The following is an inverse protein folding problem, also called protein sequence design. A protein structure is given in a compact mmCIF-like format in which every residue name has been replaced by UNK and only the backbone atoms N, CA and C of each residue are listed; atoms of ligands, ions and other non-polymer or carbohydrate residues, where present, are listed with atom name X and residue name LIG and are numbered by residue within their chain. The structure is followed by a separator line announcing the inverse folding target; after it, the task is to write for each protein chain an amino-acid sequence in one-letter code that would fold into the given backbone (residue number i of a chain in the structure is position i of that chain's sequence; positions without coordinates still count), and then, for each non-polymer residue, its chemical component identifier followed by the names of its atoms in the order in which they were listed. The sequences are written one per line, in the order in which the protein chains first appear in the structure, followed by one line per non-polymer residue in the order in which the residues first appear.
data_IF_248129750008
#
_entry.id   IF_248129750008
#
_cell.length_a   1.000
_cell.length_b   1.000
_cell.length_c   1.000
_cell.angle_alpha   90.00
_cell.angle_beta   90.00
_cell.angle_gamma   90.00
#
_symmetry.space_group_name_H-M   'P 1'
#
loop_
_entity.id
_entity.type
_entity.pdbx_description
1 polymer ?
#
# COMPACT_ATOMS: atom_id res chain seq x y z
N UNK A 1 -5.42 -16.33 -33.53
CA UNK A 1 -5.97 -15.97 -32.88
C UNK A 1 -6.55 -16.85 -31.25
N UNK A 2 -5.60 -17.52 -31.11
CA UNK A 2 -5.45 -17.85 -29.48
C UNK A 2 -4.74 -16.57 -28.67
N UNK A 3 -4.48 -16.48 -29.07
CA UNK A 3 -3.64 -15.28 -28.62
C UNK A 3 -4.59 -13.75 -27.85
N UNK A 4 -5.49 -13.83 -29.01
CA UNK A 4 -6.65 -12.35 -28.75
C UNK A 4 -7.41 -12.65 -27.84
N UNK A 5 -7.73 -14.38 -27.68
CA UNK A 5 -8.79 -15.11 -27.06
C UNK A 5 -8.67 -14.85 -25.79
N UNK A 6 -6.90 -15.01 -25.46
CA UNK A 6 -6.70 -15.38 -23.86
C UNK A 6 -6.12 -13.45 -23.60
N UNK A 7 -6.30 -12.69 -24.46
CA UNK A 7 -6.08 -11.42 -24.01
C UNK A 7 -7.39 -10.82 -23.82
N UNK A 8 -8.24 -11.14 -24.02
CA UNK A 8 -9.86 -10.65 -23.84
C UNK A 8 -10.38 -11.20 -22.68
N UNK A 9 -9.84 -12.60 -22.58
CA UNK A 9 -10.49 -13.08 -20.95
C UNK A 9 -9.47 -12.61 -20.11
N UNK A 10 -8.11 -12.39 -20.11
CA UNK A 10 -7.37 -11.90 -18.86
C UNK A 10 -7.90 -10.65 -18.53
N UNK A 11 -8.40 -9.40 -19.28
CA UNK A 11 -8.93 -8.57 -19.70
C UNK A 11 -10.37 -8.51 -18.55
N UNK A 12 -11.17 -9.51 -19.33
CA UNK A 12 -11.99 -9.49 -18.50
C UNK A 12 -11.92 -10.10 -16.49
N UNK A 13 -11.15 -10.92 -16.52
CA UNK A 13 -10.59 -11.33 -15.04
C UNK A 13 -10.40 -10.36 -14.44
N UNK A 14 -8.97 -9.52 -15.02
CA UNK A 14 -9.13 -7.84 -14.22
C UNK A 14 -10.39 -7.06 -14.32
N UNK A 15 -10.74 -7.06 -14.81
CA UNK A 15 -11.94 -6.25 -14.79
C UNK A 15 -12.97 -6.80 -13.82
N UNK A 16 -12.90 -7.73 -13.54
CA UNK A 16 -14.02 -8.36 -12.27
C UNK A 16 -13.77 -8.17 -10.91
N UNK A 17 -12.30 -7.52 -10.54
CA UNK A 17 -12.02 -6.75 -9.82
C UNK A 17 -12.66 -5.88 -9.22
N UNK A 18 -13.51 -4.96 -10.27
CA UNK A 18 -14.58 -3.84 -10.19
C UNK A 18 -15.68 -4.38 -10.26
N UNK A 19 -16.26 -4.75 -9.04
CA UNK A 19 -17.60 -4.65 -9.08
C UNK A 19 -18.82 -4.17 -9.67
N UNK A 20 -18.57 -3.03 -9.30
CA UNK A 20 -19.77 -1.83 -10.14
C UNK A 20 -19.65 -2.02 -11.64
N UNK A 21 -18.65 -2.16 -12.35
CA UNK A 21 -18.48 -2.81 -13.56
C UNK A 21 -19.22 -4.23 -13.98
N UNK A 22 -20.01 -3.62 -15.77
CA UNK A 22 -20.71 -4.73 -16.27
C UNK A 22 -19.64 -5.35 -16.80
N UNK A 23 -18.66 -6.33 -16.50
CA UNK A 23 -17.69 -7.29 -17.51
C UNK A 23 -18.37 -7.30 -18.99
N UNK A 24 -18.76 -7.65 -19.45
CA UNK A 24 -19.36 -8.32 -20.45
C UNK A 24 -19.16 -6.91 -21.59
N UNK A 25 -20.46 -5.92 -21.21
CA UNK A 25 -20.07 -4.77 -21.57
C UNK A 25 -19.05 -3.83 -22.05
N UNK A 26 -17.98 -3.93 -21.09
CA UNK A 26 -16.87 -2.68 -20.56
C UNK A 26 -15.71 -3.77 -21.88
N UNK A 27 -15.91 -5.43 -21.56
CA UNK A 27 -14.97 -5.69 -22.75
C UNK A 27 -15.44 -5.67 -24.27
N UNK A 28 -16.72 -5.40 -24.72
CA UNK A 28 -16.92 -5.42 -25.85
C UNK A 28 -16.87 -4.06 -26.62
N UNK A 29 -16.69 -2.90 -25.40
CA UNK A 29 -16.43 -1.79 -25.42
C UNK A 29 -15.13 -2.00 -26.29
N UNK A 30 -13.92 -2.03 -25.34
CA UNK A 30 -12.52 -2.24 -25.37
C UNK A 30 -11.84 -2.90 -26.98
N UNK A 31 -12.49 -4.37 -26.64
CA UNK A 31 -11.71 -4.63 -27.88
C UNK A 31 -12.83 -4.70 -29.24
N UNK A 32 -13.81 -3.66 -29.14
CA UNK A 32 -14.71 -3.32 -30.14
C UNK A 32 -15.26 -4.63 -30.63
N UNK A 33 -15.60 -5.24 -29.93
CA UNK A 33 -16.65 -6.81 -30.44
C UNK A 33 -17.61 -6.45 -30.21
N UNK A 34 -18.99 -7.48 -31.01
CA UNK A 34 -20.35 -7.64 -30.05
C UNK A 34 -20.60 -7.86 -28.97
N UNK A 35 -21.40 -7.56 -27.72
CA UNK A 35 -21.74 -7.83 -26.89
C UNK A 35 -21.94 -9.22 -26.46
N UNK A 36 -22.43 -9.78 -27.75
CA UNK A 36 -23.01 -11.37 -27.28
C UNK A 36 -21.12 -12.53 -27.78
N UNK A 37 -20.53 -11.65 -28.38
CA UNK A 37 -19.10 -12.51 -28.57
C UNK A 37 -18.28 -12.10 -27.03
N UNK A 38 -18.47 -10.51 -26.08
CA UNK A 38 -17.84 -10.74 -24.79
C UNK A 38 -18.59 -11.07 -24.08
N UNK A 39 -20.05 -11.85 -24.13
CA UNK A 39 -20.88 -12.47 -23.71
C UNK A 39 -20.62 -14.25 -23.64
N UNK A 40 -20.02 -14.56 -24.36
CA UNK A 40 -19.70 -16.04 -25.13
C UNK A 40 -17.93 -16.19 -24.36
N UNK A 41 -17.26 -15.03 -23.98
CA UNK A 41 -15.81 -15.02 -23.22
C UNK A 41 -16.36 -15.18 -22.17
N UNK A 42 -16.90 -14.46 -21.61
CA UNK A 42 -17.93 -14.48 -19.86
C UNK A 42 -17.77 -15.71 -19.41
N UNK A 43 -19.02 -16.35 -20.49
CA UNK A 43 -19.59 -17.70 -20.21
C UNK A 43 -18.70 -18.75 -19.98
N UNK A 44 -17.57 -18.51 -21.28
CA UNK A 44 -16.75 -20.20 -21.12
C UNK A 44 -15.88 -20.02 -19.91
N UNK A 45 -15.95 -18.03 -19.05
CA UNK A 45 -14.55 -18.43 -17.54
C UNK A 45 -15.97 -18.48 -16.81
N UNK A 46 -16.98 -18.27 -16.54
CA UNK A 46 -18.03 -19.05 -16.03
C UNK A 46 -18.02 -20.53 -15.44
N UNK A 47 -17.92 -21.28 -17.21
CA UNK A 47 -17.98 -22.51 -17.03
C UNK A 47 -16.42 -23.20 -16.47
N UNK A 48 -15.56 -22.48 -16.50
CA UNK A 48 -14.03 -22.83 -16.32
C UNK A 48 -14.37 -22.81 -14.68
N UNK A 49 -15.35 -22.13 -14.20
CA UNK A 49 -14.96 -22.18 -12.94
C UNK A 49 -14.15 -20.75 -12.13
N UNK A 50 -13.67 -19.67 -13.12
CA UNK A 50 -12.56 -18.23 -12.75
C UNK A 50 -13.85 -17.10 -12.28
N UNK A 51 -15.21 -17.56 -12.99
CA UNK A 51 -15.72 -16.27 -12.30
C UNK A 51 -17.32 -16.90 -12.26
N UNK A 52 -17.77 -15.96 -11.11
CA UNK A 52 -19.00 -16.49 -11.07
C UNK A 52 -19.90 -14.62 -11.47
N UNK A 53 -21.30 -15.11 -11.58
CA UNK A 53 -22.37 -14.10 -12.47
C UNK A 53 -23.34 -13.65 -11.47
N UNK A 54 -23.90 -12.90 -11.43
CA UNK A 54 -25.15 -12.95 -10.66
C UNK A 54 -26.18 -11.56 -11.04
N UNK A 55 -26.96 -11.44 -11.40
CA UNK A 55 -28.00 -10.62 -11.70
C UNK A 55 -28.27 -10.84 -13.07
N UNK A 56 -29.24 -10.19 -13.88
CA UNK A 56 -29.28 -9.91 -14.94
C UNK A 56 -29.46 -8.75 -15.60
N UNK A 57 -28.85 -8.96 -17.31
CA UNK A 57 -28.96 -7.94 -18.17
C UNK A 57 -27.29 -6.89 -17.77
N UNK A 58 -28.40 -5.69 -17.28
CA UNK A 58 -27.25 -4.31 -17.15
C UNK A 58 -26.95 -4.84 -15.70
N UNK A 59 -27.27 -5.10 -14.76
CA UNK A 59 -26.87 -6.02 -13.30
C UNK A 59 -26.19 -6.95 -13.12
N UNK A 60 -25.87 -7.11 -13.98
CA UNK A 60 -24.76 -8.55 -14.11
C UNK A 60 -23.64 -8.41 -13.48
N UNK A 61 -23.16 -8.65 -12.22
CA UNK A 61 -22.02 -8.65 -10.97
C UNK A 61 -21.00 -9.54 -11.75
N UNK A 62 -20.32 -9.66 -12.16
CA UNK A 62 -19.46 -10.67 -12.23
C UNK A 62 -17.98 -10.52 -11.07
N UNK A 63 -17.95 -12.00 -10.21
CA UNK A 63 -16.93 -11.74 -9.53
C UNK A 63 -15.91 -13.00 -9.41
N UNK A 64 -14.65 -12.81 -8.94
CA UNK A 64 -13.22 -13.95 -9.51
C UNK A 64 -13.77 -15.28 -8.42
N UNK A 65 -13.80 -16.20 -8.60
CA UNK A 65 -14.28 -17.36 -7.58
C UNK A 65 -12.37 -17.25 -7.30
N UNK A 66 -12.68 -17.53 -5.63
CA UNK A 66 -11.13 -17.88 -4.82
C UNK A 66 -11.17 -19.69 -5.64
N UNK A 67 -9.80 -20.26 -5.68
CA UNK A 67 -9.98 -21.57 -6.60
C UNK A 67 -8.87 -22.00 -5.45
N UNK A 68 -8.01 -21.55 -4.22
CA UNK A 68 -7.73 -21.94 -2.97
C UNK A 68 -8.05 -20.96 -1.79
N UNK A 69 -8.41 -20.92 -0.62
CA UNK A 69 -8.96 -20.25 0.62
C UNK A 69 -9.07 -21.34 1.61
N UNK A 70 -8.07 -20.63 2.64
CA UNK A 70 -7.77 -21.07 3.86
C UNK A 70 -7.53 -20.25 5.39
N UNK A 71 -7.38 -20.54 6.11
CA UNK A 71 -7.33 -20.03 7.22
C UNK A 71 -6.69 -20.42 8.14
N UNK A 72 -5.75 -19.50 9.21
CA UNK A 72 -5.40 -19.92 10.49
C UNK A 72 -5.74 -19.61 11.86
N UNK A 73 -5.50 -19.69 12.88
CA UNK A 73 -5.17 -19.11 13.96
C UNK A 73 -4.06 -19.60 14.75
N UNK A 74 -2.89 -18.79 15.49
CA UNK A 74 -1.81 -18.87 15.92
C UNK A 74 -1.86 -18.13 17.07
N UNK A 75 -1.53 -19.11 18.44
CA UNK A 75 -1.08 -18.18 19.45
C UNK A 75 0.15 -17.44 19.03
N UNK A 76 0.03 -15.78 18.94
CA UNK A 76 1.45 -15.25 19.12
C UNK A 76 3.12 -16.00 20.27
N UNK A 77 2.53 -16.60 21.60
CA UNK A 77 3.65 -16.84 21.78
C UNK A 77 3.86 -18.02 21.47
N UNK A 78 5.12 -17.97 21.28
CA UNK A 78 6.34 -19.33 20.79
C UNK A 78 6.12 -19.22 19.18
N UNK A 79 5.32 -18.91 18.65
CA UNK A 79 5.05 -18.73 17.15
C UNK A 79 6.57 -18.28 16.68
N UNK A 80 6.96 -18.91 14.87
CA UNK A 80 8.09 -18.04 14.38
C UNK A 80 7.45 -18.26 12.95
N UNK A 81 7.74 -16.73 12.67
CA UNK A 81 7.00 -16.38 11.14
C UNK A 81 7.45 -17.39 10.24
N UNK A 82 8.65 -17.93 10.18
CA UNK A 82 9.34 -18.71 9.26
C UNK A 82 8.29 -19.70 9.53
N UNK A 83 8.58 -20.48 10.40
CA UNK A 83 7.38 -21.85 10.21
C UNK A 83 6.11 -21.57 9.73
N UNK A 84 4.90 -20.24 10.08
CA UNK A 84 4.19 -20.60 9.36
C UNK A 84 4.29 -19.90 7.82
N UNK A 85 5.39 -19.24 7.49
CA UNK A 85 5.39 -19.20 5.95
C UNK A 85 5.77 -20.50 5.09
N UNK A 86 6.59 -21.79 6.00
CA UNK A 86 7.26 -22.68 5.10
C UNK A 86 6.13 -23.72 4.90
N UNK A 87 5.34 -23.66 6.35
CA UNK A 87 4.15 -24.82 6.73
C UNK A 87 2.69 -24.39 5.98
N UNK A 88 2.65 -23.04 6.06
CA UNK A 88 1.45 -22.68 5.79
C UNK A 88 0.73 -21.74 4.07
N UNK A 89 1.81 -20.91 3.93
CA UNK A 89 1.79 -19.96 2.83
C UNK A 89 2.09 -20.70 1.70
N UNK A 90 3.75 -20.69 1.94
CA UNK A 90 4.66 -21.24 0.73
C UNK A 90 3.94 -22.32 -0.32
N UNK A 91 3.35 -23.06 0.31
CA UNK A 91 2.65 -25.05 -0.53
C UNK A 91 1.99 -24.31 -1.19
N UNK A 92 0.70 -23.28 -1.01
CA UNK A 92 -0.65 -22.72 -1.68
C UNK A 92 -0.12 -21.86 -3.29
N UNK A 93 1.46 -21.53 -2.73
CA UNK A 93 2.04 -20.61 -3.92
C UNK A 93 2.84 -21.16 -4.31
N UNK A 94 3.74 -22.08 -4.41
CA UNK A 94 4.65 -23.45 -4.95
C UNK A 94 4.60 -22.59 -6.52
N UNK A 95 3.78 -23.06 -7.15
CA UNK A 95 3.37 -22.90 -8.52
C UNK A 95 3.71 -21.66 -9.37
N UNK A 96 3.96 -20.62 -7.94
CA UNK A 96 3.75 -18.74 -8.87
C UNK A 96 5.54 -19.38 -9.01
N UNK A 97 5.89 -17.80 -10.17
CA UNK A 97 6.73 -17.58 -10.72
C UNK A 97 7.77 -17.21 -9.46
N UNK A 98 8.97 -17.76 -9.76
CA UNK A 98 10.10 -17.52 -8.79
C UNK A 98 9.80 -15.54 -8.21
N UNK A 99 10.16 -14.80 -8.73
CA UNK A 99 9.79 -13.41 -8.09
C UNK A 99 8.70 -13.03 -7.75
N UNK A 100 7.20 -13.81 -8.00
CA UNK A 100 6.50 -13.03 -7.06
C UNK A 100 6.09 -14.14 -5.77
N UNK A 101 7.15 -15.50 -5.80
CA UNK A 101 6.95 -16.08 -4.16
C UNK A 101 7.95 -15.21 -3.38
N UNK A 102 9.01 -14.75 -4.21
CA UNK A 102 9.91 -13.79 -2.76
C UNK A 102 9.38 -13.04 -2.87
N UNK A 103 8.43 -11.72 -3.50
CA UNK A 103 7.84 -10.71 -2.84
C UNK A 103 6.81 -11.39 -1.62
N UNK A 104 6.18 -12.34 -1.99
CA UNK A 104 5.18 -13.20 -0.82
C UNK A 104 5.51 -13.61 0.31
N UNK A 105 7.31 -13.77 0.30
CA UNK A 105 7.81 -14.13 1.37
C UNK A 105 8.43 -13.06 2.14
N UNK A 106 8.77 -12.06 1.74
CA UNK A 106 9.27 -11.24 2.24
C UNK A 106 7.97 -9.93 2.68
N UNK A 107 6.88 -10.05 2.13
CA UNK A 107 5.79 -9.66 2.68
C UNK A 107 4.85 -9.93 3.68
N UNK A 108 4.90 -11.39 4.00
CA UNK A 108 4.45 -12.31 4.37
C UNK A 108 5.27 -12.16 5.82
N UNK A 109 6.34 -12.44 5.75
CA UNK A 109 7.23 -12.67 6.95
C UNK A 109 7.46 -11.36 8.01
N UNK A 110 7.31 -10.36 7.20
CA UNK A 110 7.45 -9.21 8.06
C UNK A 110 6.39 -8.21 8.31
N UNK A 111 4.72 -9.16 7.90
CA UNK A 111 4.06 -8.74 8.47
C UNK A 111 3.33 -9.43 10.00
N UNK A 112 3.67 -10.18 9.52
CA UNK A 112 3.49 -11.59 10.58
C UNK A 112 5.08 -11.33 11.97
N UNK A 113 5.87 -11.24 11.60
CA UNK A 113 7.54 -10.13 12.37
C UNK A 113 6.58 -8.85 12.78
N UNK A 114 6.05 -8.19 12.55
CA UNK A 114 5.69 -7.26 13.04
C UNK A 114 4.39 -7.23 13.87
N UNK A 115 3.64 -8.48 13.76
CA UNK A 115 2.34 -8.69 14.86
C UNK A 115 3.14 -9.53 16.10
N UNK A 116 3.97 -10.42 16.04
CA UNK A 116 5.04 -10.99 16.64
C UNK A 116 5.37 -9.92 18.14
N UNK A 117 6.36 -8.84 17.18
CA UNK A 117 7.68 -7.79 18.21
C UNK A 117 6.70 -6.90 18.48
N UNK A 118 5.39 -6.54 18.19
CA UNK A 118 4.66 -5.12 18.47
C UNK A 118 2.86 -5.42 19.04
N UNK A 119 2.67 -6.28 18.35
CA UNK A 119 1.19 -6.10 18.58
C UNK A 119 0.61 -6.02 20.48
N UNK A 120 0.88 -6.69 21.27
CA UNK A 120 1.64 -7.17 22.55
C UNK A 120 -0.40 -7.68 22.44
N UNK A 121 -0.70 -8.67 21.70
CA UNK A 121 -1.86 -9.42 21.06
C UNK A 121 -1.74 -10.38 22.02
N UNK A 122 -2.54 -11.85 21.73
CA UNK A 122 -2.40 -13.27 22.15
C UNK A 122 -2.56 -13.91 20.87
N UNK A 123 -3.20 -13.10 19.54
CA UNK A 123 -3.73 -14.18 18.83
C UNK A 123 -3.38 -13.80 17.17
N UNK A 124 -3.00 -14.18 16.34
CA UNK A 124 -2.76 -13.70 14.91
C UNK A 124 -3.71 -14.63 14.30
N UNK A 125 -4.57 -14.05 13.36
CA UNK A 125 -5.09 -14.53 12.96
C UNK A 125 -4.92 -14.40 10.82
N UNK A 126 -4.51 -15.44 10.60
CA UNK A 126 -4.01 -15.17 8.43
C UNK A 126 -5.26 -15.52 7.84
N UNK A 127 -5.84 -14.78 6.89
CA UNK A 127 -6.69 -15.61 6.20
C UNK A 127 -5.70 -15.57 4.60
N UNK A 128 -5.74 -16.30 4.10
CA UNK A 128 -5.27 -16.72 2.33
C UNK A 128 -6.43 -16.86 1.33
N UNK A 129 -6.48 -16.40 0.26
CA UNK A 129 -7.07 -16.65 -0.62
C UNK A 129 -6.22 -16.36 -1.71
N UNK A 130 -6.74 -16.93 -3.19
CA UNK A 130 -6.08 -17.64 -4.31
C UNK A 130 -7.53 -17.74 -4.94
N UNK A 131 -7.47 -16.49 -6.53
CA UNK A 131 -8.26 -16.73 -7.69
C UNK A 131 -7.37 -16.99 -8.37
N UNK A 132 -7.73 -16.91 -10.46
CA UNK A 132 -7.24 -17.10 -11.13
C UNK A 132 -6.15 -15.87 -11.77
N UNK A 133 -6.17 -14.41 -11.26
CA UNK A 133 -5.21 -13.85 -11.57
C UNK A 133 -4.51 -13.04 -10.18
N UNK A 134 -5.02 -13.36 -8.86
CA UNK A 134 -4.19 -12.80 -7.96
C UNK A 134 -4.15 -13.79 -6.78
N UNK A 135 -3.09 -13.31 -5.63
CA UNK A 135 -3.18 -14.05 -4.49
C UNK A 135 -3.78 -12.89 -3.24
N UNK A 136 -4.19 -12.98 -2.44
CA UNK A 136 -4.24 -12.04 -1.19
C UNK A 136 -4.05 -12.73 0.29
N UNK A 137 -3.73 -12.15 0.85
CA UNK A 137 -3.75 -12.73 2.57
C UNK A 137 -3.92 -11.13 3.55
N UNK A 138 -4.39 -11.94 4.37
CA UNK A 138 -4.80 -10.68 5.50
C UNK A 138 -4.38 -11.39 6.77
N UNK A 139 -3.49 -10.25 7.45
CA UNK A 139 -2.95 -10.87 8.24
C UNK A 139 -3.36 -10.19 9.81
N UNK A 140 -4.39 -10.14 10.45
CA UNK A 140 -4.72 -10.05 11.71
C UNK A 140 -4.49 -10.53 13.15
N UNK A 141 -4.23 -9.41 14.23
CA UNK A 141 -3.78 -9.40 15.62
C UNK A 141 -4.95 -9.01 16.19
N UNK A 142 -4.97 -9.05 17.71
CA UNK A 142 -5.79 -8.88 18.39
C UNK A 142 -5.17 -7.70 19.83
N UNK A 143 -4.18 -7.13 19.14
CA UNK A 143 -2.87 -6.49 19.97
C UNK A 143 -3.90 -4.82 20.48
N UNK A 144 -2.66 -3.89 20.08
CA UNK A 144 -2.83 -2.37 21.11
C UNK A 144 -3.53 -1.55 19.65
N UNK A 145 -2.69 -1.91 18.65
CA UNK A 145 -3.17 -1.51 17.35
C UNK A 145 -2.19 -0.73 16.75
N UNK A 146 -1.36 -0.44 15.13
CA UNK A 146 -0.48 0.07 15.32
C UNK A 146 -0.26 1.69 15.57
N UNK A 147 -1.10 2.12 14.76
CA UNK A 147 -1.05 3.56 14.68
C UNK A 147 -1.21 3.73 16.43
N UNK A 148 -1.98 2.90 17.45
CA UNK A 148 -2.11 3.91 18.60
C UNK A 148 -0.95 3.84 19.45
N UNK A 149 -0.69 2.68 18.70
CA UNK A 149 0.93 1.67 19.86
C UNK A 149 2.11 3.32 18.68
N UNK A 150 2.13 3.23 17.97
CA UNK A 150 3.00 4.62 17.32
C UNK A 150 2.94 5.94 17.81
N UNK A 151 1.68 6.04 17.94
CA UNK A 151 1.52 7.57 18.98
C UNK A 151 1.58 7.66 19.91
N UNK A 152 1.35 6.28 21.09
CA UNK A 152 2.36 5.75 22.83
C UNK A 152 3.32 6.58 22.57
N UNK A 153 4.30 5.74 21.86
CA UNK A 153 5.63 5.50 22.04
C UNK A 153 6.53 6.38 21.52
N UNK A 154 5.62 7.18 20.60
CA UNK A 154 6.49 8.43 19.65
C UNK A 154 5.95 10.38 20.44
N UNK A 155 5.11 9.69 21.11
CA UNK A 155 4.28 11.20 21.77
C UNK A 155 3.90 11.69 20.70
N UNK A 156 3.25 11.36 19.58
CA UNK A 156 2.58 12.00 18.67
C UNK A 156 1.36 12.51 19.25
N UNK A 157 0.71 13.72 18.72
CA UNK A 157 -0.66 14.32 19.39
C UNK A 157 -2.13 14.03 18.94
N UNK A 158 -1.70 12.76 17.52
CA UNK A 158 -3.12 12.30 17.32
C UNK A 158 -2.57 10.78 16.35
N UNK A 159 -3.32 9.81 16.52
CA UNK A 159 -3.13 8.61 15.62
C UNK A 159 -2.86 9.08 14.09
N UNK A 160 -3.35 9.46 13.58
CA UNK A 160 -3.20 10.02 12.56
C UNK A 160 -2.07 10.22 11.42
N UNK A 161 -1.15 10.89 12.69
CA UNK A 161 0.18 11.15 12.37
C UNK A 161 1.08 9.96 12.23
N UNK A 162 0.52 8.95 13.06
CA UNK A 162 1.75 7.76 12.95
C UNK A 162 1.57 6.83 11.21
N UNK A 163 0.22 7.69 10.56
CA UNK A 163 0.36 7.10 8.69
C UNK A 163 1.54 8.01 8.02
N UNK A 164 1.44 9.48 8.71
CA UNK A 164 2.72 10.09 7.75
C UNK A 164 4.40 9.43 8.56
N UNK A 165 4.00 9.14 9.39
CA UNK A 165 5.35 8.72 10.01
C UNK A 165 5.59 6.91 9.19
N UNK A 166 4.88 6.19 9.12
CA UNK A 166 5.20 5.06 8.36
C UNK A 166 4.93 4.97 6.71
N UNK A 167 4.77 6.42 6.40
CA UNK A 167 4.77 6.75 4.87
C UNK A 167 6.17 7.20 4.26
N UNK A 168 6.75 7.63 5.47
CA UNK A 168 8.49 8.22 4.94
C UNK A 168 9.04 6.85 4.89
N UNK A 169 8.90 6.07 6.33
CA UNK A 169 9.90 4.81 6.18
C UNK A 169 10.70 5.32 7.67
N UNK A 170 12.02 3.86 7.44
CA UNK A 170 12.71 4.01 8.75
C UNK A 170 12.12 4.48 10.21
N UNK A 171 10.63 3.72 10.25
CA UNK A 171 10.01 3.98 11.86
C UNK A 171 10.24 2.49 12.36
N UNK A 172 10.72 3.06 13.59
CA UNK A 172 11.05 1.53 14.38
C UNK A 172 11.17 2.31 15.70
N UNK A 173 10.18 1.67 16.78
CA UNK A 173 9.67 1.50 18.45
C UNK A 173 10.85 0.76 18.98
N UNK A 174 11.56 -0.17 18.32
CA UNK A 174 13.10 -0.81 18.73
C UNK A 174 13.97 -1.15 17.46
N UNK A 175 15.25 -0.01 17.28
CA UNK A 175 15.96 0.49 16.71
C UNK A 175 17.07 -0.75 16.71
N UNK A 176 17.66 -1.54 17.64
CA UNK A 176 18.25 -2.41 18.07
C UNK A 176 18.03 -4.06 17.07
N UNK A 177 16.68 -3.91 17.38
CA UNK A 177 16.17 -5.49 16.53
C UNK A 177 15.54 -5.17 15.16
N UNK A 178 15.19 -3.74 14.90
CA UNK A 178 14.41 -3.79 13.69
C UNK A 178 15.11 -2.58 12.50
N UNK A 179 15.38 -2.48 11.83
CA UNK A 179 15.42 -1.39 10.68
C UNK A 179 14.53 -0.26 10.61
N UNK A 180 13.02 -0.93 10.30
CA UNK A 180 12.03 -0.10 10.17
C UNK A 180 11.45 0.53 9.06
N UNK A 181 12.24 -0.49 7.60
CA UNK A 181 11.77 -1.02 6.54
C UNK A 181 10.26 -1.64 6.23
N UNK A 182 10.53 -2.77 6.77
CA UNK A 182 9.74 -3.98 6.80
C UNK A 182 8.24 -3.24 5.95
N UNK A 183 7.29 -2.27 6.98
CA UNK A 183 5.79 -2.03 6.33
C UNK A 183 6.39 -1.11 5.34
N UNK A 184 7.63 -0.03 5.16
CA UNK A 184 7.77 0.72 3.94
C UNK A 184 7.52 -0.24 2.80
N UNK A 185 8.77 -1.13 2.49
CA UNK A 185 8.85 -2.37 1.58
C UNK A 185 7.69 -2.92 1.18
N UNK A 186 7.05 -3.53 1.86
CA UNK A 186 5.54 -3.99 1.82
C UNK A 186 4.70 -3.38 1.21
N UNK A 187 4.39 -2.41 1.50
CA UNK A 187 3.06 -1.35 1.25
C UNK A 187 3.90 -0.93 -0.85
N UNK A 188 4.65 -1.29 -0.77
CA UNK A 188 5.48 -1.13 -2.17
C UNK A 188 5.50 -2.34 -2.87
N UNK A 189 5.85 -3.45 -2.17
CA UNK A 189 6.10 -4.54 -3.05
C UNK A 189 4.35 -4.99 -3.99
N UNK A 190 2.96 -4.69 -3.05
CA UNK A 190 2.18 -5.37 -3.19
C UNK A 190 1.09 -4.50 -4.08
N UNK A 191 0.68 -4.90 -5.27
CA UNK A 191 -0.65 -4.05 -5.96
C UNK A 191 -1.35 -3.27 -5.09
N UNK A 192 -2.08 -4.24 -3.83
CA UNK A 192 -3.00 -3.13 -3.13
C UNK A 192 -2.31 -3.56 -1.57
N UNK A 193 -1.90 -3.02 -0.41
CA UNK A 193 -1.50 -2.83 0.76
C UNK A 193 -2.61 -1.86 1.62
N UNK A 194 -3.09 -2.63 3.10
CA UNK A 194 -4.07 -1.65 3.32
C UNK A 194 -3.53 -2.21 4.85
N UNK A 195 -3.60 -1.54 5.88
CA UNK A 195 -3.43 -1.50 7.36
C UNK A 195 -4.88 -0.90 7.99
N UNK A 196 -5.44 -1.67 8.39
CA UNK A 196 -6.62 -1.21 8.87
C UNK A 196 -6.19 -1.92 10.84
N UNK A 197 -6.56 -0.45 11.76
CA UNK A 197 -6.24 -0.47 13.15
C UNK A 197 -7.00 0.54 13.94
N UNK A 198 -8.08 -0.49 14.68
CA UNK A 198 -9.24 0.36 14.85
C UNK A 198 -10.34 1.44 13.95
N UNK A 199 -10.47 2.67 14.15
CA UNK A 199 -10.94 3.74 13.41
C UNK A 199 -9.68 3.95 12.16
N UNK A 200 -9.05 4.16 12.22
CA UNK A 200 -8.07 4.46 11.12
C UNK A 200 -7.54 3.54 10.05
N UNK A 201 -7.16 3.62 8.80
CA UNK A 201 -6.89 3.12 7.67
C UNK A 201 -5.66 3.50 7.07
N UNK A 202 -4.86 2.47 6.29
CA UNK A 202 -3.83 3.27 5.44
C UNK A 202 -3.73 2.39 4.51
N UNK A 203 -4.03 3.02 3.11
CA UNK A 203 -3.97 2.36 2.25
C UNK A 203 -2.80 2.40 0.70
N UNK A 204 -1.98 1.51 0.70
CA UNK A 204 -1.16 1.78 -0.28
C UNK A 204 -1.56 1.02 -1.61
N UNK A 205 -2.15 1.35 -3.08
CA UNK A 205 -2.08 0.71 -4.13
C UNK A 205 -1.39 1.34 -5.31
N UNK A 206 -0.80 0.30 -5.97
CA UNK A 206 0.17 0.49 -6.99
C UNK A 206 -0.24 1.32 -8.25
N UNK A 207 -1.48 1.30 -8.07
CA UNK A 207 -2.35 2.26 -9.24
C UNK A 207 -2.55 3.49 -9.21
N UNK A 208 -2.85 3.74 -7.54
CA UNK A 208 -3.93 4.65 -7.25
C UNK A 208 -3.37 5.01 -5.65
N UNK A 209 -2.92 6.15 -5.65
CA UNK A 209 -2.90 6.73 -3.55
C UNK A 209 -4.86 7.18 -3.50
N UNK A 210 -5.38 6.19 -2.81
CA UNK A 210 -6.51 6.39 -2.24
C UNK A 210 -5.96 6.18 -0.81
N UNK A 211 -6.26 7.70 0.27
CA UNK A 211 -5.73 7.68 1.36
C UNK A 211 -6.97 8.19 2.84
N UNK A 212 -7.29 7.30 3.52
CA UNK A 212 -8.19 7.64 5.05
C UNK A 212 -9.97 7.45 4.90
N UNK A 213 -10.86 6.83 5.65
CA UNK A 213 -12.06 6.54 6.02
C UNK A 213 -12.06 6.49 6.99
N UNK A 214 -12.74 7.00 7.73
CA UNK A 214 -13.05 6.62 9.45
C UNK A 214 -13.82 5.27 9.05
N UNK A 215 -13.88 4.17 9.71
CA UNK A 215 -14.37 3.36 9.63
C UNK A 215 -15.30 2.98 11.17
N UNK A 216 -16.38 2.43 11.27
CA UNK A 216 -17.12 2.58 12.04
C UNK A 216 -17.34 1.76 13.08
N UNK A 217 -15.69 0.64 13.56
CA UNK A 217 -15.34 -0.32 14.23
C UNK A 217 -14.09 0.16 15.10
N UNK A 218 -14.56 0.46 16.00
CA UNK A 218 -13.23 0.66 17.15
C UNK A 218 -12.64 -0.48 17.50
N UNK A 219 -12.28 -1.76 16.80
CA UNK A 219 -11.81 -2.99 17.46
C UNK A 219 -10.34 -2.64 17.62
N UNK A 220 -9.44 -2.95 18.75
CA UNK A 220 -8.36 -2.89 19.11
C UNK A 220 -8.08 -4.42 18.18
N UNK A 221 -6.21 -3.92 17.82
CA UNK A 221 -5.20 -4.55 16.77
C UNK A 221 -4.66 -4.39 15.52
N UNK A 222 -4.31 -4.70 14.74
CA UNK A 222 -4.25 -4.35 13.30
C UNK A 222 -4.25 -5.39 12.62
N UNK A 223 -4.89 -5.26 11.30
CA UNK A 223 -5.94 -6.13 10.10
C UNK A 223 -4.93 -5.46 9.23
N UNK A 224 -3.84 -6.45 8.38
CA UNK A 224 -2.88 -5.96 7.54
C UNK A 224 -3.68 -6.71 5.84
N UNK A 225 -4.37 -6.23 5.14
CA UNK A 225 -4.39 -6.88 3.80
C UNK A 225 -3.65 -6.51 2.76
N UNK A 226 -2.82 -7.80 2.00
CA UNK A 226 -1.95 -7.47 1.06
C UNK A 226 -2.38 -8.21 -0.29
N UNK A 227 -2.45 -7.95 -1.75
CA UNK A 227 -2.87 -8.63 -3.15
C UNK A 227 -1.30 -8.30 -3.66
N UNK A 228 -1.42 -9.73 -4.82
CA UNK A 228 -0.60 -9.51 -5.68
C UNK A 228 -0.60 -10.25 -6.53
N UNK A 229 -0.49 -9.65 -7.90
CA UNK A 229 -0.81 -10.52 -9.08
C UNK A 229 0.17 -11.48 -9.29
N UNK A 230 -0.77 -12.70 -9.73
CA UNK A 230 0.15 -13.95 -9.96
C UNK A 230 1.33 -13.85 -11.12
N UNK A 231 0.89 -12.70 -11.78
CA UNK A 231 2.07 -12.66 -12.83
C UNK A 231 2.41 -11.30 -12.68
N UNK A 232 2.71 -10.98 -11.80
CA UNK A 232 3.12 -9.66 -11.20
C UNK A 232 4.71 -9.54 -12.27
N UNK A 233 5.23 -8.89 -12.68
CA UNK A 233 6.56 -8.49 -13.50
C UNK A 233 7.77 -7.93 -12.75
N UNK A 234 7.42 -6.88 -11.38
CA UNK A 234 8.33 -6.82 -10.94
C UNK A 234 8.87 -7.46 -9.91
N UNK A 235 10.22 -6.89 -9.08
CA UNK A 235 11.02 -7.66 -8.13
C UNK A 235 11.32 -7.20 -7.18
N UNK A 236 11.64 -7.69 -5.87
CA UNK A 236 11.61 -6.91 -4.66
C UNK A 236 13.09 -6.03 -4.95
N UNK A 237 14.18 -6.44 -5.72
CA UNK A 237 15.26 -5.66 -6.32
C UNK A 237 14.94 -4.46 -6.91
N UNK A 238 14.23 -4.48 -7.56
CA UNK A 238 13.80 -3.43 -8.59
C UNK A 238 13.07 -2.63 -7.02
N UNK A 239 12.23 -2.69 -6.55
CA UNK A 239 11.60 -2.02 -5.47
C UNK A 239 12.51 -1.65 -4.33
N UNK A 240 14.01 -2.18 -4.27
CA UNK A 240 14.86 -1.90 -3.56
C UNK A 240 15.62 -0.47 -4.14
N UNK A 241 16.05 -0.96 -5.39
CA UNK A 241 17.11 -0.07 -5.87
C UNK A 241 16.35 1.41 -6.45
N UNK A 242 14.88 1.53 -6.45
CA UNK A 242 13.96 2.86 -6.33
C UNK A 242 14.39 3.74 -5.89
N UNK A 243 14.38 3.40 -4.09
CA UNK A 243 14.72 3.80 -2.77
C UNK A 243 16.36 3.86 -2.30
N UNK A 244 17.15 3.10 -3.34
CA UNK A 244 18.87 3.61 -2.92
C UNK A 244 19.28 4.47 -3.55
N UNK A 245 20.23 4.73 -3.21
CA UNK A 245 21.12 6.34 -4.19
C UNK A 245 22.15 5.31 -5.17
N UNK A 246 22.03 6.06 -6.07
CA UNK A 246 23.45 5.04 -6.96
C UNK A 246 24.83 4.87 -5.71
N UNK A 247 25.28 3.63 -6.01
CA UNK A 247 26.54 3.44 -5.59
C UNK A 247 26.54 3.42 -3.76
N UNK A 248 25.31 3.33 -3.50
CA UNK A 248 24.81 3.13 -2.29
C UNK A 248 23.52 1.80 -2.01
N UNK A 249 24.36 0.71 -1.63
CA UNK A 249 23.14 -0.27 -1.00
C UNK A 249 21.98 0.19 -0.10
N UNK A 250 21.75 1.31 0.40
CA UNK A 250 21.34 2.09 1.57
C UNK A 250 19.90 2.26 1.34
N UNK A 251 19.30 2.65 1.94
CA UNK A 251 17.58 3.13 1.91
C UNK A 251 17.88 4.50 2.09
N UNK A 252 18.03 5.36 1.30
CA UNK A 252 18.56 7.02 1.41
C UNK A 252 18.00 7.71 0.96
N UNK A 253 16.68 7.46 -0.01
CA UNK A 253 15.90 8.18 -0.70
C UNK A 253 13.96 7.62 -0.19
N UNK A 254 13.45 9.12 0.03
CA UNK A 254 11.76 8.58 0.20
C UNK A 254 11.32 9.64 -0.40
N UNK A 255 9.98 8.86 -0.87
CA UNK A 255 8.87 9.32 -1.60
C UNK A 255 7.64 10.02 -0.15
N UNK A 256 7.29 11.03 -0.15
CA UNK A 256 6.58 11.36 0.70
C UNK A 256 5.12 12.38 0.08
N UNK A 257 4.05 11.99 0.04
CA UNK A 257 2.63 12.48 -0.10
C UNK A 257 2.23 13.32 0.59
N UNK A 258 2.60 14.73 0.11
CA UNK A 258 2.58 15.85 0.93
C UNK A 258 1.21 16.11 1.37
N UNK A 259 -0.30 15.19 1.38
CA UNK A 259 -1.21 15.62 1.42
C UNK A 259 -1.58 15.01 2.77
N UNK A 260 -0.35 13.87 3.30
CA UNK A 260 -0.73 13.18 4.28
C UNK A 260 -0.18 14.35 5.58
N UNK A 261 0.24 15.39 5.54
CA UNK A 261 0.62 16.41 6.26
C UNK A 261 -0.84 17.03 6.61
N UNK A 262 -1.88 17.07 5.98
CA UNK A 262 -3.20 17.52 5.90
C UNK A 262 -4.08 17.04 7.37
N UNK A 263 -4.62 17.15 8.46
CA UNK A 263 -5.39 17.13 8.92
C UNK A 263 -7.11 17.26 8.54
N UNK A 264 -7.68 16.91 8.46
CA UNK A 264 -9.42 16.41 7.71
C UNK A 264 -9.24 17.36 6.48
N UNK A 265 -10.05 18.21 6.38
CA UNK A 265 -10.20 19.12 5.39
C UNK A 265 -9.27 20.21 5.44
N UNK A 266 -8.02 20.46 6.24
CA UNK A 266 -7.46 21.73 6.64
C UNK A 266 -6.68 21.80 5.17
N UNK A 267 -6.28 23.36 5.01
CA UNK A 267 -5.45 23.71 3.90
C UNK A 267 -4.25 23.74 4.39
N UNK A 268 -2.86 22.80 3.73
CA UNK A 268 -1.94 23.36 4.28
C UNK A 268 -0.85 24.31 3.98
N UNK A 269 -1.21 25.34 5.29
CA UNK A 269 -0.69 26.93 5.87
C UNK A 269 -0.17 26.94 6.92
N UNK A 270 -0.01 26.17 7.64
CA UNK A 270 0.57 26.51 8.96
C UNK A 270 2.04 25.76 8.97
N UNK A 271 3.13 26.62 9.92
CA UNK A 271 4.37 26.04 10.38
C UNK A 271 4.20 24.47 10.75
N UNK A 272 3.51 24.14 11.94
CA UNK A 272 3.25 23.20 12.67
C UNK A 272 3.09 22.14 11.23
N UNK A 273 2.31 22.25 10.44
CA UNK A 273 2.26 21.23 9.75
C UNK A 273 3.66 20.99 8.85
N UNK A 274 3.87 22.07 8.53
CA UNK A 274 5.51 21.79 7.59
C UNK A 274 6.22 21.23 8.56
N UNK A 275 6.92 20.90 9.47
CA UNK A 275 7.72 20.60 10.98
C UNK A 275 7.00 19.17 11.04
N UNK A 276 5.80 18.44 11.13
CA UNK A 276 5.68 17.38 11.54
C UNK A 276 6.03 16.41 10.05
N UNK A 277 5.77 17.23 9.02
CA UNK A 277 6.39 16.16 7.38
C UNK A 277 7.60 16.55 7.48
N UNK A 278 8.18 17.40 7.89
CA UNK A 278 9.79 17.55 7.62
C UNK A 278 10.88 16.61 8.49
N UNK A 279 10.09 16.15 9.73
CA UNK A 279 10.41 15.50 10.71
C UNK A 279 10.88 14.29 10.27
N UNK A 280 12.33 13.84 10.97
CA UNK A 280 13.26 12.76 10.33
C UNK A 280 13.48 12.42 8.86
N UNK A 281 13.00 13.72 8.14
CA UNK A 281 14.22 14.00 7.01
C UNK A 281 15.62 13.40 6.95
N UNK A 282 15.99 14.35 8.11
CA UNK A 282 17.66 13.83 8.40
C UNK A 282 18.03 12.39 8.79
N UNK A 283 16.76 11.66 8.15
CA UNK A 283 17.37 9.93 8.10
C UNK A 283 17.68 10.05 6.45
N UNK A 284 17.37 10.73 5.38
CA UNK A 284 17.43 10.61 4.30
C UNK A 284 18.35 11.41 3.39
N UNK A 285 19.02 10.95 2.71
CA UNK A 285 19.72 11.68 1.77
C UNK A 285 19.08 12.79 0.51
N UNK A 286 17.60 12.57 0.49
CA UNK A 286 17.13 12.41 -0.75
C UNK A 286 15.32 12.22 -0.49
N UNK A 287 14.62 13.11 -0.12
CA UNK A 287 13.24 13.59 -0.23
C UNK A 287 12.89 13.91 -1.28
N UNK A 288 11.40 12.85 -1.61
CA UNK A 288 10.49 13.87 -2.63
C UNK A 288 9.18 13.38 -2.21
N UNK A 289 9.10 15.14 -2.01
CA UNK A 289 7.92 15.83 -1.73
C UNK A 289 6.96 15.31 -3.15
N UNK A 290 5.84 14.70 -2.20
CA UNK A 290 4.56 14.77 -3.86
C UNK A 290 3.52 14.87 -3.11
N UNK A 291 3.24 16.11 -4.29
CA UNK A 291 2.19 16.98 -4.10
C UNK A 291 0.89 16.74 -4.92
N UNK A 292 0.56 15.37 -5.26
CA UNK A 292 -0.12 14.82 -5.90
C UNK A 292 -1.77 15.24 -4.79
N UNK A 293 -2.91 15.70 -5.36
CA UNK A 293 -4.35 15.99 -4.62
C UNK A 293 -4.29 16.93 -3.57
N UNK A 294 -2.74 18.01 -4.17
CA UNK A 294 -2.09 19.15 -3.06
C UNK A 294 -2.73 20.48 -4.20
N UNK A 295 -3.48 20.97 -4.54
CA UNK A 295 -4.56 22.52 -5.14
C UNK A 295 -2.60 23.29 -4.73
N UNK A 296 -2.83 23.86 -3.49
CA UNK A 296 -1.96 24.94 -3.26
C UNK A 296 -1.17 24.55 -1.81
N UNK A 297 -0.29 25.32 -1.41
CA UNK A 297 -0.26 25.64 -0.40
C UNK A 297 0.33 26.85 0.58
N UNK A 298 0.62 27.48 1.80
CA UNK A 298 0.81 28.96 2.20
C UNK A 298 2.06 29.06 2.49
N UNK A 299 2.23 30.17 2.66
CA UNK A 299 3.61 30.62 2.39
C UNK A 299 4.33 30.08 3.94
N UNK A 300 3.54 30.10 4.99
CA UNK A 300 4.64 29.60 6.75
C UNK A 300 4.96 28.24 6.18
N UNK A 301 4.15 27.39 5.40
CA UNK A 301 4.37 26.23 5.41
C UNK A 301 5.33 25.99 4.34
N UNK A 302 5.63 26.09 3.00
CA UNK A 302 6.72 26.55 2.65
C UNK A 302 8.04 27.08 2.42
N UNK A 303 7.71 28.23 3.60
CA UNK A 303 8.89 28.90 4.05
C UNK A 303 9.93 27.49 5.10
N UNK A 304 9.09 27.27 6.04
CA UNK A 304 9.68 26.47 6.75
C UNK A 304 10.16 25.01 6.06
N UNK A 305 9.47 24.52 5.01
CA UNK A 305 10.02 23.01 4.60
C UNK A 305 11.34 23.73 3.45
N UNK A 306 11.35 24.91 2.20
CA UNK A 306 11.96 24.97 1.44
C UNK A 306 13.39 25.93 1.82
N UNK A 307 13.04 26.53 3.51
CA UNK A 307 14.49 27.91 2.95
C UNK A 307 14.56 27.22 4.80
N UNK A 308 14.07 27.00 5.76
CA UNK A 308 14.09 26.69 6.96
C UNK A 308 15.16 25.63 7.29
N UNK A 309 14.14 24.09 7.00
CA UNK A 309 14.44 22.57 6.90
C UNK A 309 15.95 22.59 6.10
N UNK A 310 15.50 23.33 4.73
CA UNK A 310 16.66 23.08 3.64
C UNK A 310 18.04 23.84 4.17
N UNK A 311 17.95 25.16 4.62
CA UNK A 311 19.11 25.59 5.49
C UNK A 311 20.24 24.95 6.47
N UNK A 312 19.13 24.32 7.50
CA UNK A 312 19.48 23.65 8.49
C UNK A 312 20.12 22.48 8.31
N UNK A 313 19.45 21.83 7.27
CA UNK A 313 19.81 19.92 6.81
C UNK A 313 20.41 20.74 5.14
N UNK A 314 21.37 20.72 4.82
CA UNK A 314 22.08 20.88 3.55
C UNK A 314 22.41 19.76 3.32
N UNK A 315 22.61 18.86 3.69
CA UNK A 315 23.18 17.55 3.57
C UNK A 315 21.34 16.43 2.84
N UNK A 316 20.79 17.24 2.62
CA UNK A 316 19.20 16.62 2.60
C UNK A 316 18.59 17.43 1.41
N UNK A 317 18.90 16.68 -0.02
CA UNK A 317 17.83 17.18 -0.86
C UNK A 317 16.71 16.93 -1.15
N UNK A 318 16.10 18.00 -1.19
CA UNK A 318 14.74 17.98 -1.17
C UNK A 318 13.96 18.54 -2.80
N UNK A 319 13.70 17.53 -3.26
CA UNK A 319 12.66 17.23 -4.68
C UNK A 319 11.02 17.71 -4.65
N UNK A 320 10.74 18.19 -5.39
CA UNK A 320 9.37 18.43 -5.79
C UNK A 320 8.69 17.58 -7.20
N UNK A 321 7.46 16.72 -6.82
CA UNK A 321 7.09 16.07 -7.75
C UNK A 321 5.38 16.24 -8.09
N UNK A 322 5.20 16.59 -8.75
CA UNK A 322 3.40 16.65 -9.23
C UNK A 322 2.80 17.91 -8.28
N UNK A 323 4.04 18.68 -8.42
CA UNK A 323 3.64 20.13 -7.59
C UNK A 323 2.63 21.14 -8.94
N UNK A 324 1.48 21.64 -8.09
CA UNK A 324 0.62 22.93 -9.32
C UNK A 324 1.12 23.90 -9.25
N UNK A 325 1.07 24.74 -10.56
CA UNK A 325 1.40 25.71 -10.72
C UNK A 325 1.43 26.65 -9.25
N UNK A 326 -0.05 26.82 -8.51
CA UNK A 326 0.16 27.26 -7.59
C UNK A 326 1.09 26.85 -6.22
N UNK A 327 1.38 25.75 -6.18
CA UNK A 327 2.62 25.10 -5.27
C UNK A 327 3.77 26.17 -5.27
N UNK A 328 4.13 26.00 -6.97
CA UNK A 328 5.37 26.14 -7.40
C UNK A 328 5.46 27.52 -7.35
N UNK A 329 4.82 28.37 -7.20
CA UNK A 329 4.67 29.82 -6.92
C UNK A 329 5.50 30.19 -5.56
N UNK A 330 4.32 29.01 -4.79
CA UNK A 330 4.86 29.22 -2.92
C UNK A 330 6.38 28.98 -3.09
N UNK A 331 6.55 27.87 -3.48
CA UNK A 331 7.89 27.23 -3.31
C UNK A 331 8.91 28.68 -3.64
N UNK A 332 9.01 29.05 -4.38
CA UNK A 332 10.07 30.10 -5.26
C UNK A 332 9.60 31.40 -4.42
N UNK A 333 8.75 31.27 -4.42
CA UNK A 333 8.26 32.46 -3.12
C UNK A 333 9.35 32.52 -1.55
N UNK A 334 8.92 31.32 -1.03
CA UNK A 334 9.84 31.05 0.23
C UNK A 334 11.50 30.87 -0.17
N UNK A 335 11.98 30.81 -0.89
CA UNK A 335 13.16 30.66 -1.54
C UNK A 335 13.49 32.49 -1.80
N UNK A 336 13.17 32.86 -2.22
CA UNK A 336 13.33 34.20 -3.03
C UNK A 336 13.41 35.51 -1.33
N UNK A 337 12.79 35.01 -0.47
CA UNK A 337 13.05 35.41 0.59
C UNK A 337 14.35 35.42 1.46
N UNK A 338 15.42 36.41 1.30
CA UNK A 338 16.52 36.11 1.78
C UNK A 338 16.50 36.94 3.26
#
# INVERSE_FOLDING_TARGET
MRERTTEIRNYMLTACRDRSLNVAAETARHFKISRQAASRHLHALEEAGLVRSEGAKNVKKSTLIPLKQTSWTFLLAGLKEDVVWLESIAPLIADLPGNVREMWQYGATEMINNALDHSEGLNLSIYFSRNAIDCELTITDDGEGIFHRIQRLTGLYDARESILELAKGKLTTDPQNHSGEGIFFTSRAFDSFVIISRNLYFTHRAEKDDWLIDIDSDTPGTSIYLRLSNTCPRTMKEIYDEYAEPDEYAFNKTRVPVKLARYEEEKLVSRSQAKRLVSRFEKFSTVILDFEDVEEIGQAFADEIFRVFASNHPEVKLITAHATDAVNKMILRALAVR
#
